data_IF_099880871768
#
_entry.id   IF_099880871768
#
_cell.length_a   1.000
_cell.length_b   1.000
_cell.length_c   1.000
_cell.angle_alpha   90.00
_cell.angle_beta   90.00
_cell.angle_gamma   90.00
#
_symmetry.space_group_name_H-M   'P 1'
#
loop_
_entity.id
_entity.type
_entity.pdbx_description
1 polymer ?
#
# COMPACT_ATOMS: atom_id res chain seq x y z
N UNK A 1 29.28 -7.89 -10.75
CA UNK A 1 28.84 -7.96 -9.40
C UNK A 1 28.65 -9.37 -8.19
N UNK A 2 29.01 -9.52 -7.64
CA UNK A 2 29.12 -10.87 -6.56
C UNK A 2 27.67 -11.11 -5.98
N UNK A 3 27.06 -12.09 -6.51
CA UNK A 3 25.56 -12.48 -5.96
C UNK A 3 25.47 -11.39 -4.47
N UNK A 4 26.73 -12.01 -3.18
CA UNK A 4 26.19 -11.60 -2.09
C UNK A 4 26.21 -9.39 -2.14
N UNK A 5 26.81 -9.05 -3.03
CA UNK A 5 26.60 -7.56 -3.31
C UNK A 5 25.50 -7.37 -3.60
N UNK A 6 24.24 -7.86 -4.62
CA UNK A 6 23.12 -7.70 -5.12
C UNK A 6 21.91 -7.86 -4.07
N UNK A 7 22.62 -8.62 -3.28
CA UNK A 7 21.47 -9.52 -1.82
C UNK A 7 22.00 -8.47 -0.68
N UNK A 8 22.96 -7.34 -0.74
CA UNK A 8 23.00 -6.51 0.14
C UNK A 8 22.06 -5.34 -0.01
N UNK A 9 21.88 -5.23 -1.65
CA UNK A 9 21.50 -3.96 -1.92
C UNK A 9 19.73 -4.66 -1.32
N UNK A 10 19.84 -5.77 -2.31
CA UNK A 10 18.12 -6.10 -2.03
C UNK A 10 17.07 -5.80 -0.82
N UNK A 11 18.11 -6.45 0.29
CA UNK A 11 18.13 -6.01 1.62
C UNK A 11 17.59 -4.36 1.60
N UNK A 12 18.00 -3.25 1.51
CA UNK A 12 17.20 -1.91 1.58
C UNK A 12 16.17 -1.83 0.51
N UNK A 13 15.72 -2.33 -0.30
CA UNK A 13 14.35 -2.33 -1.23
C UNK A 13 13.54 -2.05 0.20
N UNK A 14 12.94 -2.89 0.73
CA UNK A 14 11.91 -2.59 1.88
C UNK A 14 11.82 -1.59 2.87
N UNK A 15 12.86 -1.01 3.45
CA UNK A 15 13.46 0.21 3.99
C UNK A 15 13.16 1.52 3.09
N UNK A 16 13.11 1.85 1.85
CA UNK A 16 13.32 2.36 0.95
C UNK A 16 12.10 2.88 0.47
N UNK A 17 11.67 1.59 -0.12
CA UNK A 17 10.26 1.38 -0.74
C UNK A 17 8.89 2.27 0.67
N UNK A 18 9.52 2.03 1.65
CA UNK A 18 8.30 2.37 2.89
C UNK A 18 8.95 3.71 2.82
N UNK A 19 10.13 4.59 2.84
CA UNK A 19 10.15 5.87 2.92
C UNK A 19 9.60 6.95 2.21
N UNK A 20 10.05 6.25 1.11
CA UNK A 20 9.53 6.79 -0.21
C UNK A 20 7.95 6.88 -0.21
N UNK A 21 6.89 5.75 0.16
CA UNK A 21 5.54 5.50 0.30
C UNK A 21 4.93 6.62 1.47
N UNK A 22 5.77 6.52 2.56
CA UNK A 22 5.85 7.92 3.41
C UNK A 22 6.09 9.00 3.21
N UNK A 23 6.58 9.54 2.47
CA UNK A 23 7.35 10.55 1.97
C UNK A 23 6.28 10.91 0.93
N UNK A 24 5.47 10.21 0.08
CA UNK A 24 4.51 10.71 -0.54
C UNK A 24 3.16 10.83 -0.21
N UNK A 25 2.69 10.06 1.08
CA UNK A 25 1.09 10.07 1.66
C UNK A 25 1.62 11.68 2.22
N UNK A 26 2.65 12.32 3.08
CA UNK A 26 2.72 13.36 3.66
C UNK A 26 2.85 14.41 2.61
N UNK A 27 3.48 14.64 1.62
CA UNK A 27 3.73 15.25 0.52
C UNK A 27 2.11 15.50 -0.01
N UNK A 28 1.25 15.01 -0.07
CA UNK A 28 0.53 14.69 -0.80
C UNK A 28 -0.27 15.38 -0.02
N UNK A 29 -0.95 14.98 1.49
CA UNK A 29 -1.53 15.48 2.64
C UNK A 29 -1.02 17.17 2.77
N UNK A 30 -0.21 17.68 2.60
CA UNK A 30 0.78 18.32 2.43
C UNK A 30 0.23 19.93 1.51
N UNK A 31 0.01 19.28 0.04
CA UNK A 31 -0.68 19.84 -0.80
C UNK A 31 -1.95 20.03 -1.01
N UNK A 32 -2.88 19.99 0.51
CA UNK A 32 -3.91 19.89 0.50
C UNK A 32 -5.17 19.06 -0.49
N UNK A 33 -4.24 17.77 -0.74
CA UNK A 33 -4.75 16.36 -1.74
C UNK A 33 -5.68 15.52 -0.37
N UNK A 34 -6.11 14.77 -1.00
CA UNK A 34 -6.97 13.32 -0.36
C UNK A 34 -6.04 12.40 -0.20
N UNK A 35 -5.66 11.17 0.48
CA UNK A 35 -4.91 10.12 0.13
C UNK A 35 -6.08 8.68 0.59
N UNK A 36 -5.97 7.57 -0.28
CA UNK A 36 -6.65 6.66 0.18
C UNK A 36 -6.15 5.69 0.82
N UNK A 37 -6.77 5.37 2.08
CA UNK A 37 -5.40 4.31 3.26
C UNK A 37 -6.88 3.33 3.16
N UNK A 38 -6.32 2.18 3.41
CA UNK A 38 -7.03 1.27 4.22
C UNK A 38 -6.89 0.89 5.57
N UNK A 39 -8.18 1.23 6.72
CA UNK A 39 -8.10 1.29 7.96
C UNK A 39 -9.03 0.28 8.48
N UNK A 40 -8.43 -0.95 9.13
CA UNK A 40 -9.32 -1.68 9.80
C UNK A 40 -10.50 -2.49 8.84
N UNK A 41 -9.75 -3.00 7.61
CA UNK A 41 -10.54 -3.47 6.36
C UNK A 41 -11.07 -2.71 6.06
N UNK A 42 -11.08 -1.66 5.70
CA UNK A 42 -11.89 -0.34 4.77
C UNK A 42 -11.02 0.41 4.65
N UNK A 43 -11.52 0.98 3.41
CA UNK A 43 -10.76 1.68 2.26
C UNK A 43 -11.50 2.88 3.01
N UNK A 44 -10.63 4.34 3.37
CA UNK A 44 -10.90 5.28 3.85
C UNK A 44 -9.89 6.73 2.88
N UNK A 45 -10.68 7.73 2.46
CA UNK A 45 -10.29 8.78 2.40
C UNK A 45 -9.78 9.46 3.44
N UNK A 46 -8.96 9.91 3.76
CA UNK A 46 -7.92 10.86 4.53
C UNK A 46 -7.88 12.07 3.64
N UNK A 47 -8.16 12.99 4.94
CA UNK A 47 -8.27 14.58 4.52
C UNK A 47 -6.99 15.00 5.03
N UNK A 48 -6.31 16.70 4.75
CA UNK A 48 -4.99 17.22 5.27
C UNK A 48 -5.29 17.57 6.59
N UNK A 49 -6.76 17.79 7.09
CA UNK A 49 -7.43 18.15 8.05
C UNK A 49 -7.53 17.19 9.17
N UNK A 50 -6.92 16.21 8.80
CA UNK A 50 -7.06 14.44 9.42
C UNK A 50 -8.79 13.92 9.91
N UNK A 51 -9.44 14.78 9.16
CA UNK A 51 -10.65 13.83 9.18
C UNK A 51 -10.81 12.21 7.97
N UNK A 52 -11.43 11.67 7.87
CA UNK A 52 -11.29 10.17 7.31
C UNK A 52 -13.13 10.15 7.01
N UNK A 53 -13.21 9.88 5.55
CA UNK A 53 -14.30 9.56 5.17
C UNK A 53 -14.16 7.48 4.46
N UNK A 54 -15.14 6.81 5.17
CA UNK A 54 -15.30 5.72 5.07
C UNK A 54 -15.60 5.43 3.19
N UNK A 55 -15.19 4.75 2.37
CA UNK A 55 -15.45 4.67 1.15
C UNK A 55 -16.10 3.29 1.15
N UNK A 56 -15.44 2.09 1.01
CA UNK A 56 -16.27 0.81 1.13
C UNK A 56 -14.92 0.17 2.15
N UNK A 57 -15.80 -1.45 2.39
CA UNK A 57 -14.97 -2.12 2.69
C UNK A 57 -14.46 -2.71 2.08
N UNK A 58 -12.85 -3.59 2.11
CA UNK A 58 -12.08 -3.76 1.56
C UNK A 58 -12.59 -5.76 1.04
N UNK A 59 -12.80 -6.11 -0.09
CA UNK A 59 -13.16 -7.31 -0.88
C UNK A 59 -11.91 -8.11 -0.20
N UNK A 60 -12.90 -9.24 0.21
CA UNK A 60 -12.05 -10.55 0.78
C UNK A 60 -10.75 -10.80 0.05
N UNK A 61 -9.96 -11.35 0.44
CA UNK A 61 -8.87 -12.18 -0.12
C UNK A 61 -9.23 -13.34 -0.48
N UNK A 62 -8.92 -13.25 -2.14
CA UNK A 62 -9.38 -14.47 -2.80
C UNK A 62 -8.20 -15.19 -3.06
N UNK A 63 -8.06 -16.54 -2.13
CA UNK A 63 -6.89 -17.36 -1.99
C UNK A 63 -6.97 -18.34 -3.27
N UNK A 64 -5.50 -18.21 -4.42
CA UNK A 64 -5.80 -18.91 -5.52
C UNK A 64 -4.65 -19.90 -5.77
N UNK A 65 -5.55 -21.31 -5.05
CA UNK A 65 -4.07 -22.07 -5.37
C UNK A 65 -3.45 -23.33 -6.70
N UNK A 66 -2.57 -23.46 -6.27
CA UNK A 66 -1.91 -23.79 -7.30
C UNK A 66 -2.70 -24.61 -8.78
N UNK A 67 -2.76 -24.28 -10.20
CA UNK A 67 -3.07 -25.25 -10.99
C UNK A 67 -4.86 -25.23 -11.19
N UNK A 68 -5.39 -24.42 -10.15
CA UNK A 68 -7.01 -23.82 -9.77
C UNK A 68 -7.13 -22.42 -10.72
N UNK A 69 -8.21 -22.43 -11.96
CA UNK A 69 -8.85 -21.54 -12.07
C UNK A 69 -10.17 -20.72 -11.37
N UNK A 70 -10.32 -19.87 -11.20
CA UNK A 70 -11.20 -19.27 -10.06
C UNK A 70 -12.08 -18.13 -11.12
N UNK A 71 -13.33 -18.23 -11.48
CA UNK A 71 -14.29 -17.48 -12.06
C UNK A 71 -14.46 -16.40 -10.98
N UNK A 72 -14.71 -15.05 -11.14
CA UNK A 72 -15.35 -13.70 -10.19
C UNK A 72 -16.46 -13.14 -11.32
N UNK A 73 -17.42 -13.58 -10.71
CA UNK A 73 -18.62 -13.33 -11.19
C UNK A 73 -18.74 -11.54 -11.41
#
# INVERSE_FOLDING_TARGET
>A
MKDAELDNLEKLIPSLANGAMHKAYIDTLSAGNSVLEVIDGAIYEVFADGSKKKIKDVAPYIKVDINKKIILE
#
